data_IF_136373798361
#
_entry.id   IF_136373798361
#
_cell.length_a   1.000
_cell.length_b   1.000
_cell.length_c   1.000
_cell.angle_alpha   90.00
_cell.angle_beta   90.00
_cell.angle_gamma   90.00
#
_symmetry.space_group_name_H-M   'P 1'
#
loop_
_entity.id
_entity.type
_entity.pdbx_description
1 polymer ?
#
# COMPACT_ATOMS: atom_id res chain seq x y z
N UNK A 1 7.48 -14.19 34.27
CA UNK A 1 8.69 -14.54 35.20
C UNK A 1 9.36 -14.78 33.56
N UNK A 2 10.65 -14.62 33.43
CA UNK A 2 11.27 -15.07 32.32
C UNK A 2 12.12 -16.01 32.50
N UNK A 3 11.69 -17.47 32.28
CA UNK A 3 13.11 -18.51 32.42
C UNK A 3 14.15 -18.12 31.19
N UNK A 4 14.91 -17.47 32.10
CA UNK A 4 16.51 -17.56 31.62
C UNK A 4 17.20 -19.03 31.09
N UNK A 5 17.21 -19.23 30.11
CA UNK A 5 17.72 -20.41 29.91
C UNK A 5 19.29 -20.34 29.44
N UNK A 6 20.06 -19.25 29.93
CA UNK A 6 21.47 -19.42 29.76
C UNK A 6 21.86 -18.85 30.51
N UNK A 7 22.90 -18.96 31.60
CA UNK A 7 24.45 -18.63 32.00
C UNK A 7 25.26 -17.70 32.42
N UNK A 8 25.41 -17.44 30.70
CA UNK A 8 26.34 -16.42 30.26
C UNK A 8 25.20 -15.05 29.65
N UNK A 9 26.20 -13.96 30.78
CA UNK A 9 25.73 -12.62 30.74
C UNK A 9 25.33 -11.87 29.57
N UNK A 10 26.06 -11.88 28.94
CA UNK A 10 25.65 -11.11 27.23
C UNK A 10 24.76 -12.28 26.64
N UNK A 11 24.58 -13.21 26.21
CA UNK A 11 23.44 -14.27 25.74
C UNK A 11 21.98 -13.70 26.69
N UNK A 12 22.18 -13.69 28.62
CA UNK A 12 21.40 -13.24 28.83
C UNK A 12 20.74 -11.98 28.45
N UNK A 13 21.31 -11.28 28.07
CA UNK A 13 21.01 -9.44 27.76
C UNK A 13 20.02 -10.00 26.16
N UNK A 14 20.63 -10.31 24.93
CA UNK A 14 20.09 -10.65 24.12
C UNK A 14 18.60 -11.59 24.05
N UNK A 15 18.62 -12.52 24.92
CA UNK A 15 17.29 -13.19 25.15
C UNK A 15 16.25 -11.81 25.60
N UNK A 16 16.82 -10.97 26.94
CA UNK A 16 16.25 -9.89 27.49
C UNK A 16 15.64 -9.10 26.37
N UNK A 17 16.83 -8.62 25.56
CA UNK A 17 15.89 -7.33 24.31
C UNK A 17 15.19 -7.77 23.10
N UNK A 18 15.22 -9.67 22.89
CA UNK A 18 14.44 -9.95 21.65
C UNK A 18 13.31 -10.39 22.43
N UNK A 19 12.74 -10.46 23.91
CA UNK A 19 11.55 -10.69 24.69
C UNK A 19 10.70 -9.46 24.15
N UNK A 20 11.89 -8.51 24.52
CA UNK A 20 11.20 -7.22 24.49
C UNK A 20 10.44 -6.71 23.16
N UNK A 21 11.49 -7.16 21.84
CA UNK A 21 10.60 -7.18 20.67
C UNK A 21 9.52 -7.60 20.72
N UNK A 22 9.52 -8.95 21.00
CA UNK A 22 8.15 -9.84 21.16
C UNK A 22 7.17 -8.85 21.18
N UNK A 23 7.06 -8.23 22.43
CA UNK A 23 6.12 -7.40 23.25
C UNK A 23 5.95 -6.33 22.20
N UNK A 24 6.90 -5.66 21.63
CA UNK A 24 6.98 -4.47 20.37
C UNK A 24 5.75 -4.57 19.73
N UNK A 25 6.01 -6.18 18.77
CA UNK A 25 5.13 -6.67 17.99
C UNK A 25 4.07 -6.52 18.21
N UNK A 26 3.65 -7.78 19.51
CA UNK A 26 2.40 -7.96 20.17
C UNK A 26 1.38 -6.38 20.37
N UNK A 27 2.08 -5.59 20.79
CA UNK A 27 1.44 -3.98 20.85
C UNK A 27 1.17 -3.20 19.61
N UNK A 28 2.00 -3.50 18.02
CA UNK A 28 1.35 -2.72 16.95
C UNK A 28 0.33 -3.80 16.74
N UNK A 29 0.18 -5.55 16.84
CA UNK A 29 -0.57 -6.20 16.51
C UNK A 29 -1.98 -5.91 17.17
N UNK A 30 -2.00 -5.84 18.51
CA UNK A 30 -3.34 -5.03 18.95
C UNK A 30 -3.72 -3.80 18.63
N UNK A 31 -3.25 -2.66 18.57
CA UNK A 31 -3.37 -1.36 17.33
C UNK A 31 -4.25 -1.56 16.31
N UNK A 32 -3.09 -2.89 15.22
CA UNK A 32 -4.10 -3.55 14.32
C UNK A 32 -5.45 -3.69 14.45
N UNK A 33 -5.49 -4.65 15.77
CA UNK A 33 -7.07 -4.85 15.90
C UNK A 33 -8.12 -3.46 16.57
N UNK A 34 -7.39 -3.55 17.52
CA UNK A 34 -8.07 -1.98 17.74
C UNK A 34 -8.67 -0.98 16.37
N UNK A 35 -8.15 -0.63 15.94
CA UNK A 35 -8.73 0.13 14.44
C UNK A 35 -8.94 -0.39 13.69
N UNK A 36 -8.97 -1.77 13.36
CA UNK A 36 -9.97 -2.75 12.58
C UNK A 36 -11.35 -2.69 13.09
N UNK A 37 -11.67 -2.95 14.53
CA UNK A 37 -12.74 -3.46 15.45
C UNK A 37 -13.33 -1.46 15.40
N UNK A 38 -12.58 -0.36 15.55
CA UNK A 38 -13.22 1.15 15.13
C UNK A 38 -13.71 1.13 13.78
N UNK A 39 -13.31 0.29 13.20
CA UNK A 39 -13.16 0.98 11.13
C UNK A 39 -14.29 -0.19 10.88
N UNK A 40 -15.43 -1.13 12.15
CA UNK A 40 -15.77 -2.16 11.63
C UNK A 40 -15.60 -2.98 10.77
N UNK A 41 -14.35 -3.51 10.86
CA UNK A 41 -13.67 -4.49 9.60
C UNK A 41 -14.05 -5.65 10.28
N UNK A 42 -13.75 -7.08 9.21
CA UNK A 42 -14.33 -8.10 9.66
C UNK A 42 -14.28 -8.54 11.02
N UNK A 43 -14.82 -9.40 12.01
CA UNK A 43 -14.59 -9.57 13.38
C UNK A 43 -13.79 -10.77 12.97
N UNK A 44 -13.63 -11.63 12.14
CA UNK A 44 -12.52 -12.69 11.94
C UNK A 44 -11.40 -12.16 12.26
N UNK A 45 -10.75 -10.94 11.23
CA UNK A 45 -9.63 -10.30 11.12
C UNK A 45 -9.16 -9.83 12.12
N UNK A 46 -10.07 -8.92 13.10
CA UNK A 46 -9.47 -8.37 14.32
C UNK A 46 -9.74 -9.86 15.25
N UNK A 47 -10.16 -10.66 15.71
CA UNK A 47 -9.82 -11.79 16.24
C UNK A 47 -8.51 -12.81 15.87
N UNK A 48 -8.15 -12.42 15.07
CA UNK A 48 -7.15 -13.22 14.10
C UNK A 48 -5.81 -12.14 14.88
N UNK A 49 -5.67 -10.68 14.67
CA UNK A 49 -5.33 -10.10 15.04
C UNK A 49 -4.23 -9.85 16.08
N UNK A 50 -5.32 -10.17 17.47
CA UNK A 50 -5.68 -10.49 18.88
C UNK A 50 -4.72 -11.67 19.43
N UNK A 51 -5.38 -12.72 18.65
CA UNK A 51 -4.74 -13.89 18.90
C UNK A 51 -3.36 -14.30 18.56
N UNK A 52 -2.68 -13.53 17.55
CA UNK A 52 -1.19 -13.83 17.01
C UNK A 52 -0.26 -12.49 18.13
N UNK A 53 -1.37 -11.56 18.89
CA UNK A 53 -0.64 -10.95 19.54
C UNK A 53 -0.19 -11.46 21.13
N UNK A 54 -1.64 -12.34 21.31
CA UNK A 54 -1.28 -13.52 22.57
C UNK A 54 -0.66 -14.18 22.31
N UNK A 55 0.03 -14.96 20.93
CA UNK A 55 1.27 -15.99 21.35
C UNK A 55 2.04 -15.55 20.75
N UNK A 56 2.72 -14.30 20.52
CA UNK A 56 3.70 -13.34 20.33
C UNK A 56 4.19 -13.07 22.11
N UNK A 57 3.36 -12.44 23.09
CA UNK A 57 3.51 -11.85 24.46
C UNK A 57 4.10 -13.37 25.25
N UNK A 58 3.02 -14.37 24.90
CA UNK A 58 3.68 -15.95 25.30
C UNK A 58 4.83 -16.69 24.83
N UNK A 59 5.08 -16.00 23.71
CA UNK A 59 6.68 -17.03 23.38
C UNK A 59 7.46 -16.53 23.83
N UNK A 60 8.36 -17.75 24.85
CA UNK A 60 8.92 -17.74 25.14
C UNK A 60 10.66 -17.51 24.96
N UNK A 61 10.69 -17.47 23.10
CA UNK A 61 12.04 -16.78 22.48
C UNK A 61 11.73 -15.47 21.62
N UNK A 62 12.90 -15.26 21.74
CA UNK A 62 12.63 -13.50 20.69
C UNK A 62 12.05 -14.86 19.20
N UNK A 63 11.23 -14.01 18.86
CA UNK A 63 10.32 -14.45 17.32
C UNK A 63 11.36 -13.69 16.09
N UNK A 64 12.29 -13.27 16.27
CA UNK A 64 13.53 -12.92 15.37
C UNK A 64 14.50 -14.42 15.74
N UNK A 65 14.80 -14.92 16.38
CA UNK A 65 15.33 -15.97 16.74
C UNK A 65 14.48 -17.39 15.40
N UNK A 66 13.05 -17.21 15.45
CA UNK A 66 12.37 -18.03 14.71
C UNK A 66 12.77 -17.79 13.28
N UNK A 67 12.43 -16.52 13.45
CA UNK A 67 12.78 -15.93 11.66
C UNK A 67 13.68 -16.93 11.14
N UNK A 68 15.09 -16.39 12.06
CA UNK A 68 16.10 -16.81 11.18
C UNK A 68 16.64 -17.91 11.04
N UNK A 69 16.09 -18.29 12.19
CA UNK A 69 16.05 -20.18 12.27
C UNK A 69 15.61 -20.81 10.57
N UNK A 70 14.60 -20.25 10.85
CA UNK A 70 13.26 -21.10 9.60
C UNK A 70 12.58 -20.23 9.04
N UNK A 71 12.76 -18.87 8.98
CA UNK A 71 12.34 -18.13 7.79
C UNK A 71 10.65 -18.04 8.44
N UNK A 72 10.25 -17.43 6.83
CA UNK A 72 8.51 -16.95 7.06
C UNK A 72 7.70 -18.01 7.31
N UNK A 73 8.56 -19.76 7.09
CA UNK A 73 7.97 -20.90 7.45
C UNK A 73 7.84 -21.26 8.99
N UNK A 74 8.76 -20.77 9.74
CA UNK A 74 9.32 -21.33 11.24
C UNK A 74 7.91 -20.05 11.94
N UNK A 75 7.45 -18.76 11.31
CA UNK A 75 6.45 -18.26 12.17
C UNK A 75 5.29 -18.47 11.79
N UNK A 76 4.96 -18.87 10.27
CA UNK A 76 3.58 -19.49 10.06
C UNK A 76 3.36 -20.85 10.93
N UNK A 77 4.24 -21.47 11.54
CA UNK A 77 4.34 -22.51 12.68
C UNK A 77 3.60 -21.94 13.85
N UNK A 78 3.79 -20.65 14.11
CA UNK A 78 3.12 -20.66 15.09
C UNK A 78 1.73 -20.54 15.71
N UNK A 79 1.28 -20.93 16.61
CA UNK A 79 -0.11 -20.86 16.87
C UNK A 79 -0.77 -19.80 16.68
N UNK A 80 -1.68 -20.23 16.11
CA UNK A 80 -2.79 -18.91 15.59
C UNK A 80 -1.71 -17.72 14.55
N UNK A 81 -0.66 -18.03 13.78
CA UNK A 81 0.12 -17.38 13.01
C UNK A 81 -0.62 -17.86 11.69
N UNK A 82 -0.94 -17.03 10.95
CA UNK A 82 -1.32 -17.34 9.55
C UNK A 82 0.31 -16.83 8.63
N UNK A 83 0.12 -16.89 7.44
CA UNK A 83 0.35 -16.77 6.47
C UNK A 83 0.75 -15.00 6.69
N UNK A 84 -0.53 -13.96 6.76
CA UNK A 84 -0.90 -12.81 6.69
C UNK A 84 0.29 -12.16 7.69
N UNK A 85 -0.25 -12.84 8.74
CA UNK A 85 0.12 -11.93 10.00
C UNK A 85 2.20 -12.51 10.12
N UNK A 86 2.06 -13.56 9.87
CA UNK A 86 3.93 -14.06 9.35
C UNK A 86 4.18 -13.04 8.71
N UNK A 87 4.11 -12.99 7.20
CA UNK A 87 4.23 -11.60 6.06
C UNK A 87 4.54 -10.32 7.32
N UNK A 88 3.43 -10.00 7.91
CA UNK A 88 3.77 -8.53 8.63
C UNK A 88 4.65 -8.08 9.95
N UNK A 89 5.07 -10.03 10.44
CA UNK A 89 6.17 -10.01 11.50
C UNK A 89 7.56 -9.94 10.79
N UNK A 90 7.45 -10.95 9.64
CA UNK A 90 8.78 -10.73 8.79
C UNK A 90 8.78 -9.31 8.57
N UNK A 91 7.85 -8.14 7.86
CA UNK A 91 8.40 -7.08 7.61
C UNK A 91 8.80 -6.35 8.88
N UNK A 92 8.23 -6.30 9.87
CA UNK A 92 8.42 -5.74 11.38
C UNK A 92 9.85 -6.10 11.95
N UNK A 93 10.27 -7.29 11.44
CA UNK A 93 11.77 -7.54 11.87
C UNK A 93 12.90 -7.52 10.87
N UNK A 94 12.51 -7.53 9.88
CA UNK A 94 13.17 -6.59 8.76
C UNK A 94 13.50 -5.02 8.73
N UNK A 95 12.63 -4.33 9.04
CA UNK A 95 12.28 -3.01 8.57
C UNK A 95 11.73 -1.94 9.99
N UNK A 96 11.82 -2.61 11.14
CA UNK A 96 10.59 -2.18 12.26
C UNK A 96 9.99 -1.97 12.39
N UNK A 97 9.03 -1.89 11.06
CA UNK A 97 7.56 -1.14 10.92
C UNK A 97 6.31 -2.24 10.66
N UNK A 98 5.27 -2.37 10.41
CA UNK A 98 4.24 -2.89 10.39
C UNK A 98 3.47 -1.91 8.97
N UNK A 99 3.48 -2.35 7.73
CA UNK A 99 3.25 -1.21 6.74
C UNK A 99 1.78 -1.20 6.86
N UNK A 100 0.42 -2.39 7.12
CA UNK A 100 -0.76 -2.27 7.89
C UNK A 100 -1.14 -1.22 8.57
N UNK A 101 -0.08 -1.10 10.15
CA UNK A 101 -0.72 -0.13 10.66
C UNK A 101 -0.61 1.44 10.39
N UNK A 102 0.30 1.65 9.69
CA UNK A 102 0.45 3.25 8.59
C UNK A 102 -0.69 3.19 7.96
N UNK A 103 -0.93 2.09 7.25
CA UNK A 103 -2.46 2.25 5.89
C UNK A 103 -3.56 2.50 6.73
N UNK A 104 -3.89 1.70 8.18
CA UNK A 104 -5.16 2.10 8.90
C UNK A 104 -5.15 3.35 9.42
N UNK A 105 -4.26 3.99 10.12
CA UNK A 105 -4.55 5.18 10.04
C UNK A 105 -4.16 6.28 8.80
N UNK A 106 -4.19 5.76 8.04
CA UNK A 106 -4.55 6.74 6.70
C UNK A 106 -3.28 7.64 6.15
N UNK A 107 -1.64 6.91 7.15
CA UNK A 107 -0.61 7.85 6.35
C UNK A 107 0.01 7.13 5.50
N UNK A 108 -0.56 6.42 4.21
CA UNK A 108 -0.20 5.80 3.63
C UNK A 108 0.28 6.77 2.11
N UNK A 109 1.07 7.05 2.43
CA UNK A 109 2.21 8.58 1.80
C UNK A 109 3.20 7.89 1.70
N UNK A 110 3.84 7.30 0.20
CA UNK A 110 4.79 6.69 -0.08
C UNK A 110 5.84 8.19 -0.41
N UNK A 111 5.18 9.28 -0.46
CA UNK A 111 5.93 10.75 0.17
C UNK A 111 6.72 10.74 1.10
N UNK A 112 6.07 10.54 2.53
CA UNK A 112 6.85 10.59 3.79
C UNK A 112 7.67 9.23 3.61
N UNK A 113 7.87 7.91 3.34
CA UNK A 113 8.36 6.68 3.12
C UNK A 113 9.68 7.21 2.31
N UNK A 114 9.87 7.51 1.39
CA UNK A 114 10.53 8.10 0.37
C UNK A 114 11.38 8.97 1.41
N UNK A 115 10.88 10.06 2.04
CA UNK A 115 11.63 11.25 2.26
C UNK A 115 12.14 10.79 3.48
N UNK A 116 12.42 9.39 4.20
CA UNK A 116 13.16 9.42 4.53
C UNK A 116 14.39 8.68 4.72
N UNK A 117 14.59 8.47 3.04
CA UNK A 117 15.97 8.34 2.76
C UNK A 117 17.06 9.13 2.18
N UNK A 118 17.97 9.12 2.74
CA UNK A 118 19.62 9.80 2.24
C UNK A 118 19.18 10.38 1.00
N UNK A 119 19.54 11.85 1.23
CA UNK A 119 19.00 12.42 -0.50
C UNK A 119 17.64 12.71 -1.42
N UNK A 120 17.10 12.27 -0.50
CA UNK A 120 15.60 12.03 -1.11
C UNK A 120 14.78 13.16 0.06
N UNK A 121 14.50 14.70 0.01
CA UNK A 121 13.69 15.21 0.71
C UNK A 121 12.58 15.40 0.13
N UNK A 122 11.55 15.81 1.07
CA UNK A 122 10.17 16.03 1.02
C UNK A 122 9.88 16.34 -0.56
N UNK A 123 10.06 17.53 -0.74
CA UNK A 123 10.17 18.14 -2.68
C UNK A 123 10.38 16.85 -3.26
N UNK A 124 11.57 16.28 -3.43
CA UNK A 124 12.05 15.19 -4.49
C UNK A 124 11.39 14.15 -4.09
N UNK A 125 10.49 13.76 -3.08
CA UNK A 125 9.68 12.55 -2.87
C UNK A 125 8.84 12.48 -3.61
N UNK A 126 7.86 13.59 -3.25
CA UNK A 126 6.63 14.58 -4.15
C UNK A 126 6.94 14.91 -5.42
N UNK A 127 8.00 14.82 -6.05
CA UNK A 127 8.48 15.11 -7.52
C UNK A 127 8.39 13.17 -8.04
N UNK A 128 9.00 12.81 -7.15
CA UNK A 128 9.52 11.30 -7.78
C UNK A 128 7.73 10.85 -7.46
N UNK A 129 6.94 10.70 -6.86
CA UNK A 129 5.39 10.56 -6.94
C UNK A 129 4.84 11.10 -8.00
N UNK A 130 4.80 12.66 -8.53
CA UNK A 130 4.00 13.14 -9.55
C UNK A 130 5.08 12.36 -10.85
N UNK A 131 6.08 12.18 -10.45
CA UNK A 131 6.55 12.01 -12.44
C UNK A 131 6.71 10.52 -12.77
N UNK A 132 6.69 9.74 -11.75
CA UNK A 132 7.00 8.14 -12.28
C UNK A 132 5.86 7.27 -10.89
N UNK A 133 4.97 8.23 -10.53
CA UNK A 133 4.02 7.45 -9.50
C UNK A 133 4.35 6.17 -8.66
N UNK A 134 5.87 6.73 -8.60
CA UNK A 134 6.15 5.33 -7.34
C UNK A 134 5.43 5.25 -6.06
N UNK A 135 4.97 4.51 -5.73
CA UNK A 135 4.14 4.59 -4.38
C UNK A 135 4.41 3.54 -3.37
N UNK A 136 5.28 2.47 -3.72
CA UNK A 136 6.08 1.74 -2.76
C UNK A 136 7.77 2.03 -2.80
N UNK A 137 8.65 1.36 -1.66
CA UNK A 137 9.84 1.21 -1.50
C UNK A 137 10.77 0.07 -2.54
N UNK A 138 9.64 -0.87 -3.26
CA UNK A 138 10.40 -2.06 -4.00
C UNK A 138 10.23 -1.13 -5.31
N UNK A 139 8.82 -0.92 -5.76
CA UNK A 139 9.00 0.23 -7.18
C UNK A 139 10.22 1.35 -7.75
N UNK A 140 10.24 2.06 -5.95
CA UNK A 140 11.50 2.75 -5.52
C UNK A 140 12.95 2.31 -5.86
N UNK A 141 13.08 0.60 -5.91
CA UNK A 141 14.50 0.28 -5.73
C UNK A 141 14.48 -0.10 -7.53
N UNK A 142 13.35 -0.87 -8.00
CA UNK A 142 13.06 -1.28 -9.40
C UNK A 142 13.15 0.38 -10.38
N UNK A 143 12.78 1.52 -10.06
CA UNK A 143 12.77 2.53 -10.86
C UNK A 143 14.35 3.00 -10.70
N UNK A 144 15.06 2.93 -9.26
CA UNK A 144 16.44 2.84 -9.37
C UNK A 144 17.56 1.92 -10.10
N UNK A 145 16.88 1.03 -10.26
CA UNK A 145 17.73 0.03 -11.09
C UNK A 145 17.72 -0.14 -12.36
N UNK A 146 16.29 0.34 -13.19
CA UNK A 146 15.99 0.14 -14.47
C UNK A 146 16.04 1.80 -15.41
N UNK A 147 16.77 2.59 -14.20
CA UNK A 147 17.06 4.33 -14.61
C UNK A 147 16.05 5.24 -14.57
N UNK A 148 14.09 4.68 -14.08
CA UNK A 148 13.39 5.64 -14.11
C UNK A 148 13.76 6.69 -13.45
N UNK A 149 14.52 6.34 -12.36
CA UNK A 149 14.33 7.57 -11.65
C UNK A 149 15.35 8.48 -12.18
N UNK A 150 16.36 8.31 -13.09
CA UNK A 150 17.13 10.06 -14.09
C UNK A 150 16.26 10.60 -14.34
N UNK A 151 15.00 10.46 -14.31
CA UNK A 151 14.03 11.26 -15.51
C UNK A 151 13.81 12.52 -14.52
N UNK A 152 13.85 12.19 -13.53
CA UNK A 152 13.52 13.28 -12.21
C UNK A 152 14.11 13.95 -12.22
N UNK A 153 13.87 15.60 -12.51
CA UNK A 153 14.68 16.57 -11.81
C UNK A 153 15.19 16.44 -10.22
N UNK A 154 16.29 16.75 -10.62
CA UNK A 154 17.07 16.84 -9.06
C UNK A 154 17.46 15.17 -8.62
N UNK A 155 17.47 14.17 -8.77
CA UNK A 155 18.02 12.96 -9.10
C UNK A 155 18.98 12.25 -9.83
N UNK A 156 20.53 13.00 -9.61
CA UNK A 156 21.51 12.30 -10.13
C UNK A 156 22.11 11.30 -10.03
N UNK A 157 23.04 10.68 -10.52
CA UNK A 157 23.92 9.13 -10.76
C UNK A 157 24.23 8.68 -9.17
N UNK A 158 24.81 9.84 -8.78
CA UNK A 158 25.12 10.00 -7.45
C UNK A 158 24.25 9.23 -6.15
N UNK A 159 23.15 10.51 -6.46
CA UNK A 159 21.70 10.41 -5.32
C UNK A 159 21.48 9.09 -4.89
N UNK A 160 20.92 8.66 -6.57
CA UNK A 160 20.27 7.53 -7.16
C UNK A 160 21.07 5.98 -6.96
N UNK A 161 22.58 6.38 -6.80
CA UNK A 161 23.12 4.81 -5.96
C UNK A 161 23.28 5.00 -4.69
N UNK A 162 22.94 6.32 -3.87
CA UNK A 162 22.55 6.33 -2.54
C UNK A 162 21.87 6.21 -2.04
N UNK A 163 20.92 5.95 -3.18
CA UNK A 163 19.27 5.76 -2.62
C UNK A 163 19.14 4.17 -3.08
N UNK A 164 20.01 3.15 -3.71
CA UNK A 164 19.84 1.76 -4.11
C UNK A 164 21.07 1.37 -2.85
N UNK A 165 21.61 1.85 -2.49
CA UNK A 165 22.57 1.25 -1.28
C UNK A 165 22.04 1.64 0.00
N UNK A 166 21.18 2.26 0.43
CA UNK A 166 20.05 2.53 1.36
C UNK A 166 18.65 1.26 1.12
N UNK A 167 18.39 1.16 0.15
CA UNK A 167 17.07 0.19 -0.28
C UNK A 167 17.92 -1.42 0.10
N UNK A 168 19.11 -1.59 -0.71
CA UNK A 168 20.02 -2.77 -0.70
C UNK A 168 20.71 -3.05 1.31
N UNK A 169 20.71 -1.92 1.98
CA UNK A 169 21.13 -2.51 2.84
C UNK A 169 19.89 -2.62 4.37
N UNK A 170 18.54 -1.97 3.44
CA UNK A 170 18.10 -1.98 4.40
C UNK A 170 16.91 -3.72 3.87
N UNK A 171 17.43 -4.34 2.94
CA UNK A 171 17.30 -5.76 2.83
C UNK A 171 15.66 -5.44 1.72
N UNK A 172 15.49 -4.57 0.73
CA UNK A 172 14.27 -4.54 -0.01
C UNK A 172 14.86 -5.59 -0.74
N UNK A 173 14.11 -6.26 -1.29
CA UNK A 173 14.61 -7.55 -2.50
C UNK A 173 13.88 -6.96 -3.50
N UNK A 174 14.17 -7.04 -4.84
CA UNK A 174 13.19 -7.44 -5.93
C UNK A 174 12.16 -8.85 -6.06
N UNK A 175 12.67 -9.38 -5.50
CA UNK A 175 11.79 -10.74 -5.43
C UNK A 175 10.85 -10.33 -4.82
N UNK A 176 10.37 -9.52 -3.77
CA UNK A 176 9.09 -9.03 -2.63
C UNK A 176 8.04 -8.38 -4.08
N UNK A 177 8.66 -8.00 -5.33
CA UNK A 177 7.93 -6.99 -6.78
C UNK A 177 7.35 -8.42 -7.76
N UNK A 178 8.47 -9.67 -7.85
CA UNK A 178 7.73 -10.77 -8.55
C UNK A 178 6.52 -11.33 -8.31
N UNK A 179 6.40 -11.58 -6.77
CA UNK A 179 5.47 -12.43 -6.55
C UNK A 179 4.02 -10.97 -6.14
N UNK A 180 4.55 -9.67 -6.16
CA UNK A 180 3.33 -8.37 -6.04
C UNK A 180 2.90 -8.16 -7.33
N UNK A 181 4.04 -8.16 -8.34
CA UNK A 181 3.32 -7.93 -10.13
C UNK A 181 2.22 -9.15 -10.29
N UNK A 182 2.64 -10.49 -10.04
CA UNK A 182 1.82 -11.74 -10.44
C UNK A 182 0.29 -11.31 -9.56
N UNK A 183 0.10 -11.05 -8.55
CA UNK A 183 -0.70 -11.14 -7.32
C UNK A 183 -1.35 -9.65 -8.15
N UNK A 184 -1.11 -8.76 -8.58
CA UNK A 184 -1.41 -7.26 -8.85
C UNK A 184 -1.83 -7.77 -10.21
N UNK A 185 -0.96 -8.33 -11.26
CA UNK A 185 -1.87 -8.70 -12.68
C UNK A 185 -2.56 -9.74 -12.67
N UNK A 186 -3.21 -10.06 -11.35
CA UNK A 186 -4.31 -11.33 -11.58
C UNK A 186 -5.74 -10.69 -11.05
N UNK A 187 -5.55 -8.95 -10.13
CA UNK A 187 -6.75 -8.47 -10.25
C UNK A 187 -7.50 -7.80 -11.60
N UNK A 188 -8.54 -7.54 -11.92
CA UNK A 188 -9.10 -7.06 -13.00
C UNK A 188 -9.01 -5.49 -13.11
N UNK A 189 -8.57 -4.78 -13.83
CA UNK A 189 -9.26 -3.34 -13.56
C UNK A 189 -10.67 -2.98 -13.24
N UNK A 190 -11.57 -3.98 -13.79
CA UNK A 190 -13.41 -4.23 -13.64
C UNK A 190 -13.46 -4.31 -12.32
N UNK A 191 -12.85 -5.09 -11.21
CA UNK A 191 -12.97 -5.23 -9.85
C UNK A 191 -12.30 -3.95 -9.22
N UNK A 192 -11.41 -3.50 -9.75
CA UNK A 192 -10.65 -2.24 -9.15
C UNK A 192 -11.86 -0.84 -9.27
N UNK A 193 -12.27 -1.09 -10.66
CA UNK A 193 -13.22 -0.12 -10.76
C UNK A 193 -14.86 -0.08 -9.95
N UNK A 194 -15.23 -1.31 -9.54
CA UNK A 194 -16.15 -1.56 -8.77
C UNK A 194 -16.30 -1.07 -7.84
N UNK A 195 -14.98 -1.49 -6.71
CA UNK A 195 -14.32 -1.00 -5.37
C UNK A 195 -14.94 0.30 -5.51
N UNK A 196 -13.69 1.15 -6.55
CA UNK A 196 -14.19 2.52 -6.76
C UNK A 196 -15.54 3.14 -6.61
N UNK A 197 -16.37 2.51 -7.31
CA UNK A 197 -17.72 3.11 -7.67
C UNK A 197 -18.32 2.95 -6.35
N UNK A 198 -18.55 1.45 -5.46
CA UNK A 198 -18.94 1.42 -4.30
C UNK A 198 -18.24 2.42 -3.58
N UNK A 199 -17.13 2.63 -2.74
CA UNK A 199 -16.75 3.34 -1.98
C UNK A 199 -17.28 4.80 -2.38
N UNK A 200 -17.22 5.03 -3.15
CA UNK A 200 -17.23 6.63 -3.32
C UNK A 200 -18.97 6.81 -3.35
N UNK A 201 -20.02 5.78 -3.97
CA UNK A 201 -21.29 6.37 -3.26
C UNK A 201 -21.63 5.74 -2.17
N UNK A 202 -20.67 5.08 -1.27
CA UNK A 202 -21.38 4.99 0.35
C UNK A 202 -20.84 6.13 1.09
N UNK A 203 -19.33 6.67 0.32
CA UNK A 203 -19.03 7.99 0.86
C UNK A 203 -19.71 9.14 0.91
N UNK A 204 -20.68 8.79 -0.19
CA UNK A 204 -21.47 9.99 -0.59
C UNK A 204 -22.74 10.15 0.30
N UNK A 205 -22.78 9.10 0.11
CA UNK A 205 -23.86 8.31 1.53
C UNK A 205 -23.82 8.79 2.87
N UNK A 206 -22.27 9.15 3.59
CA UNK A 206 -22.49 9.02 4.82
C UNK A 206 -22.35 7.51 5.60
N UNK A 207 -22.47 6.56 4.51
CA UNK A 207 -22.71 5.35 4.99
C UNK A 207 -21.10 4.92 5.35
N UNK A 208 -19.72 4.88 5.63
CA UNK A 208 -19.00 4.43 5.94
C UNK A 208 -18.32 5.59 7.33
N UNK A 209 -17.58 3.82 7.90
CA UNK A 209 -17.05 4.71 9.31
C UNK A 209 -15.97 5.92 8.83
N UNK A 210 -15.65 6.84 9.67
CA UNK A 210 -14.44 8.17 9.36
C UNK A 210 -13.34 7.75 10.17
N UNK A 211 -12.71 7.23 10.03
CA UNK A 211 -11.29 7.68 10.96
C UNK A 211 -10.23 8.69 10.98
N UNK A 212 -9.97 8.77 11.82
CA UNK A 212 -8.93 10.57 12.52
C UNK A 212 -7.71 10.06 11.58
N UNK A 213 -7.19 10.76 10.81
CA UNK A 213 -5.98 10.52 10.29
C UNK A 213 -4.61 10.72 11.93
N UNK A 214 -3.80 9.73 12.03
CA UNK A 214 -2.49 10.43 12.92
C UNK A 214 -1.78 11.43 12.61
N UNK A 215 -1.48 12.35 13.70
CA UNK A 215 -0.99 13.76 13.85
C UNK A 215 0.35 13.77 13.18
N UNK A 216 0.63 13.32 12.24
CA UNK A 216 2.03 12.91 11.13
C UNK A 216 1.95 13.93 10.07
N UNK A 217 0.20 13.85 9.29
CA UNK A 217 0.02 13.83 7.62
C UNK A 217 -0.38 15.75 8.23
N UNK A 218 0.52 16.20 7.86
CA UNK A 218 0.40 17.99 7.90
C UNK A 218 -1.39 18.97 7.63
N UNK A 219 -2.27 17.85 8.05
CA UNK A 219 -3.35 17.99 7.45
C UNK A 219 -4.72 17.81 8.94
N UNK A 220 -5.15 19.47 8.57
CA UNK A 220 -6.59 19.46 9.29
C UNK A 220 -7.65 18.78 8.89
N UNK A 221 -7.82 17.92 8.32
CA UNK A 221 -8.59 16.61 7.68
C UNK A 221 -9.35 15.69 8.66
N UNK A 222 -10.65 16.36 8.85
CA UNK A 222 -11.57 16.03 10.21
C UNK A 222 -11.92 14.61 10.54
N UNK A 223 -11.97 13.92 9.51
CA UNK A 223 -12.43 12.85 8.95
C UNK A 223 -12.57 11.94 8.01
N UNK A 224 -11.96 10.85 8.11
CA UNK A 224 -11.62 9.97 6.50
C UNK A 224 -12.35 8.64 6.76
N UNK A 225 -13.57 8.89 5.47
CA UNK A 225 -13.85 8.01 5.33
C UNK A 225 -12.98 6.23 4.63
N UNK A 226 -13.41 5.59 5.22
CA UNK A 226 -12.73 3.79 4.96
C UNK A 226 -14.07 3.01 4.83
N UNK A 227 -14.03 2.36 3.46
CA UNK A 227 -14.19 0.94 3.78
C UNK A 227 -13.68 -0.42 3.42
N UNK A 228 -13.83 -1.24 4.44
CA UNK A 228 -13.38 -2.57 4.01
C UNK A 228 -14.64 -4.05 3.13
N UNK A 229 -14.08 -4.04 2.10
CA UNK A 229 -14.87 -5.16 1.45
C UNK A 229 -14.32 -6.27 0.49
N UNK A 230 -14.71 -7.73 0.57
CA UNK A 230 -14.39 -8.81 0.15
C UNK A 230 -14.83 -8.82 -1.29
N UNK A 231 -13.98 -9.35 -2.14
CA UNK A 231 -13.98 -10.05 -3.57
C UNK A 231 -13.08 -10.93 -4.01
N UNK A 232 -14.08 -11.86 -4.18
CA UNK A 232 -13.62 -13.64 -4.83
C UNK A 232 -12.38 -13.88 -3.86
N UNK A 233 -13.26 -13.67 -2.27
CA UNK A 233 -11.84 -14.33 -1.43
C UNK A 233 -10.83 -13.78 -0.83
N UNK A 234 -10.49 -12.33 -1.63
CA UNK A 234 -9.69 -11.26 -1.65
C UNK A 234 -10.20 -9.89 -0.37
N UNK A 235 -9.69 -9.72 0.21
CA UNK A 235 -10.09 -8.75 1.18
C UNK A 235 -9.44 -7.32 0.75
N UNK A 236 -9.93 -6.11 0.93
CA UNK A 236 -9.81 -4.92 0.57
C UNK A 236 -10.12 -3.84 1.54
N UNK A 237 -9.64 -2.62 1.44
CA UNK A 237 -9.62 -1.48 2.36
C UNK A 237 -9.80 -0.41 1.17
N UNK A 238 -10.54 0.28 1.07
CA UNK A 238 -10.50 1.78 -0.11
C UNK A 238 -10.87 2.72 1.02
N UNK A 239 -10.22 3.72 0.66
CA UNK A 239 -9.98 5.15 2.09
C UNK A 239 -9.88 6.39 0.37
N UNK A 240 -10.25 7.48 0.97
CA UNK A 240 -9.80 8.68 0.03
C UNK A 240 -8.31 8.92 0.29
N UNK A 241 -7.51 9.43 -0.72
CA UNK A 241 -5.98 10.07 -0.70
C UNK A 241 -6.37 11.14 0.65
N UNK A 242 -4.93 11.14 1.37
CA UNK A 242 -5.07 11.75 2.58
C UNK A 242 -4.00 12.91 1.97
N UNK A 243 -3.24 12.52 1.06
CA UNK A 243 -1.87 13.35 0.72
C UNK A 243 -2.14 14.70 0.20
N UNK A 244 -1.15 15.80 0.81
CA UNK A 244 -0.93 17.11 0.85
C UNK A 244 -1.20 17.37 -0.75
N UNK A 245 -1.12 17.27 -1.55
CA UNK A 245 -1.04 17.08 -3.20
C UNK A 245 -2.85 16.78 -3.34
N UNK A 246 -3.58 15.69 -3.09
CA UNK A 246 -4.77 15.68 -2.83
C UNK A 246 -5.72 16.31 -2.33
N UNK A 247 -5.01 17.55 -1.34
CA UNK A 247 -5.90 18.40 -0.91
C UNK A 247 -5.48 19.69 -1.61
N UNK A 248 -4.70 20.21 -2.08
CA UNK A 248 -3.75 21.02 -3.12
C UNK A 248 -4.87 21.08 -4.12
N UNK A 249 -5.44 20.21 -4.77
CA UNK A 249 -5.84 19.96 -6.11
C UNK A 249 -7.24 19.67 -6.28
N UNK A 250 -7.69 20.15 -4.76
CA UNK A 250 -8.94 19.87 -4.02
C UNK A 250 -9.65 18.28 -4.64
N UNK A 251 -8.91 17.38 -4.55
CA UNK A 251 -9.42 15.96 -5.30
C UNK A 251 -9.73 14.86 -3.84
N UNK A 252 -9.25 15.67 -2.67
CA UNK A 252 -9.88 14.91 -1.48
C UNK A 252 -11.03 13.70 -1.90
N UNK A 253 -11.89 14.07 -2.31
CA UNK A 253 -13.17 13.22 -3.09
C UNK A 253 -12.72 12.50 -4.08
N UNK A 254 -11.91 12.91 -5.10
CA UNK A 254 -11.38 12.08 -5.49
C UNK A 254 -10.69 11.04 -6.01
N UNK A 255 -9.57 10.74 -5.45
CA UNK A 255 -8.71 9.91 -5.56
C UNK A 255 -8.77 8.96 -4.58
N UNK A 256 -9.32 7.63 -4.78
CA UNK A 256 -9.44 6.57 -3.90
C UNK A 256 -8.31 5.79 -4.41
N UNK A 257 -7.69 5.52 -2.86
CA UNK A 257 -6.38 3.94 -2.65
C UNK A 257 -7.44 3.15 -2.50
N UNK A 258 -7.05 1.56 -3.10
CA UNK A 258 -7.29 0.48 -2.40
C UNK A 258 -6.09 -0.10 -2.31
N UNK A 259 -6.47 -0.92 -0.98
CA UNK A 259 -5.35 -1.93 -0.73
C UNK A 259 -5.83 -3.40 -1.07
N UNK A 260 -5.35 -3.93 -1.14
CA UNK A 260 -5.65 -5.81 -0.91
C UNK A 260 -4.55 -6.12 0.55
N UNK A 261 -5.48 -6.36 1.55
CA UNK A 261 -4.71 -6.49 2.76
C UNK A 261 -5.41 -8.10 2.94
N UNK A 262 -4.58 -9.20 2.18
CA UNK A 262 -4.49 -10.49 2.38
C UNK A 262 -3.49 -11.18 2.77
N UNK A 263 -3.45 -12.66 3.20
CA UNK A 263 -2.39 -13.35 3.46
C UNK A 263 -1.36 -13.61 2.53
N UNK A 264 -1.16 -13.35 1.54
CA UNK A 264 -0.73 -14.42 0.14
C UNK A 264 0.20 -12.82 -0.89
N UNK A 265 -0.78 -11.51 -0.62
CA UNK A 265 -0.01 -10.31 -1.19
C UNK A 265 -0.25 -9.19 -0.60
N UNK A 266 -0.07 -8.25 -1.13
CA UNK A 266 -0.22 -6.49 -0.89
C UNK A 266 -0.37 -6.15 -1.82
N UNK A 267 -1.92 -5.89 -2.78
CA UNK A 267 -1.54 -4.70 -3.45
C UNK A 267 -2.11 -3.48 -3.41
N UNK A 268 -1.55 -2.10 -4.37
CA UNK A 268 -2.09 -1.12 -3.67
C UNK A 268 -2.16 -0.76 -5.12
N UNK A 269 -3.32 0.17 -4.93
CA UNK A 269 -3.85 0.78 -6.42
C UNK A 269 -4.32 2.49 -6.63
N UNK A 270 -4.00 3.41 -6.99
CA UNK A 270 -4.29 4.76 -6.91
C UNK A 270 -5.64 4.92 -7.85
N UNK A 271 -6.78 4.93 -7.67
CA UNK A 271 -7.58 5.56 -8.52
C UNK A 271 -7.92 6.45 -8.93
N UNK A 272 -8.06 7.20 -9.86
CA UNK A 272 -8.52 9.28 -10.08
C UNK A 272 -9.55 9.30 -11.19
N UNK A 273 -9.64 10.50 -11.55
CA UNK A 273 -10.60 10.92 -12.50
C UNK A 273 -9.35 11.36 -13.58
N UNK A 274 -9.57 10.80 -15.28
CA UNK A 274 -8.51 11.60 -15.82
C UNK A 274 -8.75 12.40 -16.03
N UNK A 275 -7.35 13.83 -16.00
CA UNK A 275 -7.72 14.99 -16.37
C UNK A 275 -6.87 15.19 -18.21
N UNK A 276 -6.53 14.02 -18.43
CA UNK A 276 -6.09 14.35 -19.68
C UNK A 276 -6.26 12.99 -20.71
N UNK A 277 -5.88 13.10 -21.68
CA UNK A 277 -5.66 11.82 -22.59
C UNK A 277 -7.37 11.70 -23.53
N UNK A 278 -7.20 10.22 -24.13
CA UNK A 278 -8.84 9.62 -24.60
C UNK A 278 -9.61 9.19 -23.16
N UNK A 279 -9.11 8.82 -22.07
CA UNK A 279 -9.41 8.73 -20.86
C UNK A 279 -10.45 10.17 -20.19
N UNK A 280 -10.26 11.67 -20.67
CA UNK A 280 -10.32 12.69 -19.64
C UNK A 280 -11.96 12.45 -19.55
N UNK A 281 -11.73 12.77 -17.90
CA UNK A 281 -13.42 13.11 -17.38
C UNK A 281 -13.44 11.08 -16.51
N UNK A 282 -12.78 10.09 -16.88
CA UNK A 282 -13.33 8.47 -16.20
C UNK A 282 -12.14 8.32 -15.30
N UNK A 283 -12.79 7.77 -14.84
CA UNK A 283 -12.43 6.63 -13.76
C UNK A 283 -11.12 6.04 -14.07
N UNK A 284 -9.43 6.14 -13.75
CA UNK A 284 -8.51 4.89 -14.20
C UNK A 284 -7.47 4.74 -13.04
N UNK A 285 -7.38 3.25 -12.83
CA UNK A 285 -6.57 2.93 -12.11
C UNK A 285 -5.06 3.19 -12.47
N UNK A 286 -4.24 4.16 -11.57
CA UNK A 286 -3.06 4.51 -12.48
C UNK A 286 -1.80 3.44 -13.26
N UNK A 287 -1.09 3.92 -13.74
CA UNK A 287 -0.14 2.82 -14.45
C UNK A 287 -1.02 1.60 -15.09
N UNK A 288 -2.14 1.28 -15.31
CA UNK A 288 -3.13 0.70 -16.06
C UNK A 288 -3.90 1.37 -16.81
N UNK A 289 -3.42 1.99 -17.63
CA UNK A 289 -4.48 3.12 -18.11
C UNK A 289 -4.97 2.32 -19.56
N UNK A 290 -3.81 1.41 -20.30
CA UNK A 290 -4.34 0.61 -21.46
C UNK A 290 -5.05 -0.34 -21.51
N UNK A 291 -5.01 -0.92 -19.88
CA UNK A 291 -6.13 -1.89 -19.64
C UNK A 291 -7.51 -0.93 -18.92
N UNK A 292 -7.56 -0.15 -18.92
CA UNK A 292 -8.77 1.16 -18.36
C UNK A 292 -9.32 1.55 -19.71
N UNK A 293 -8.72 1.67 -20.83
CA UNK A 293 -9.21 2.17 -22.06
C UNK A 293 -9.58 0.99 -22.96
N UNK A 294 -9.15 -0.77 -22.64
CA UNK A 294 -9.70 -1.54 -23.14
C UNK A 294 -11.32 -2.06 -21.97
N UNK A 295 -11.21 -1.42 -20.94
CA UNK A 295 -12.43 -1.66 -19.72
C UNK A 295 -13.57 -0.75 -20.69
N UNK A 296 -13.25 0.45 -20.67
CA UNK A 296 -14.08 1.69 -21.44
C UNK A 296 -14.57 1.11 -23.04
N UNK A 297 -13.86 0.53 -23.50
CA UNK A 297 -14.03 0.15 -25.32
C UNK A 297 -15.43 -0.80 -24.75
N UNK A 298 -14.70 -2.08 -24.19
CA UNK A 298 -15.99 -3.05 -24.42
C UNK A 298 -17.17 -3.32 -23.32
N UNK A 299 -17.38 -2.22 -22.39
CA UNK A 299 -18.44 -1.60 -21.74
C UNK A 299 -19.35 -0.67 -22.04
N UNK A 300 -18.31 0.10 -23.42
CA UNK A 300 -19.14 0.95 -23.97
C UNK A 300 -20.12 0.55 -25.42
N UNK A 301 -19.72 -0.71 -25.78
CA UNK A 301 -19.66 -1.45 -27.04
C UNK A 301 -20.77 -2.30 -26.55
N UNK A 302 -21.23 -3.03 -25.39
CA UNK A 302 -22.00 -3.91 -24.62
C UNK A 302 -23.10 -2.81 -24.53
N UNK A 303 -22.95 -1.57 -23.75
CA UNK A 303 -24.56 -0.91 -23.34
C UNK A 303 -25.00 -0.38 -24.31
N UNK A 304 -24.27 0.08 -25.49
CA UNK A 304 -24.79 0.33 -26.89
C UNK A 304 -25.98 -0.23 -27.08
N UNK A 305 -24.96 -1.32 -27.40
CA UNK A 305 -26.13 -2.65 -27.69
C UNK A 305 -27.60 -2.63 -27.43
N UNK A 306 -27.29 -2.53 -25.66
CA UNK A 306 -28.43 -2.58 -25.01
C UNK A 306 -29.53 -1.14 -25.06
N UNK A 307 -28.77 -0.25 -24.96
CA UNK A 307 -29.79 1.18 -24.71
C UNK A 307 -29.65 1.82 -25.48
N UNK A 308 -28.90 2.13 -26.80
CA UNK A 308 -28.79 2.60 -28.33
C UNK A 308 -28.21 3.90 -27.66
N UNK A 309 -27.60 4.28 -26.79
CA UNK A 309 -26.64 5.38 -26.41
C UNK A 309 -25.41 5.12 -25.77
N UNK A 310 -24.41 5.53 -26.34
CA UNK A 310 -22.87 5.61 -25.43
C UNK A 310 -22.97 6.20 -23.95
N UNK A 311 -22.75 5.11 -22.82
CA UNK A 311 -22.54 5.40 -21.28
C UNK A 311 -21.83 6.78 -20.73
N UNK A 312 -20.42 6.47 -22.04
CA UNK A 312 -19.37 7.14 -21.66
C UNK A 312 -18.73 8.43 -23.01
N UNK A 313 -18.01 9.03 -22.96
CA UNK A 313 -17.61 9.59 -24.18
C UNK A 313 -17.00 8.60 -25.24
N UNK A 314 -17.51 8.79 -26.44
CA UNK A 314 -16.75 7.81 -27.03
C UNK A 314 -15.24 7.85 -27.23
N UNK A 315 -14.40 6.71 -27.34
CA UNK A 315 -12.74 6.94 -27.26
C UNK A 315 -12.48 6.27 -28.61
N UNK A 316 -11.66 7.67 -29.40
CA UNK A 316 -11.14 7.44 -30.54
C UNK A 316 -10.55 6.55 -31.10
N UNK A 317 -11.07 5.40 -32.01
CA UNK A 317 -10.72 3.95 -32.67
C UNK A 317 -8.71 4.12 -32.84
N UNK A 318 -8.81 5.18 -33.31
CA UNK A 318 -7.12 5.48 -33.78
C UNK A 318 -6.37 6.75 -33.04
N UNK A 319 -5.08 7.12 -32.62
CA UNK A 319 -4.33 7.87 -32.81
C UNK A 319 -3.20 8.19 -34.11
N UNK A 320 -3.07 8.92 -35.05
CA UNK A 320 -1.37 9.03 -35.45
C UNK A 320 -0.93 10.12 -34.45
N UNK A 321 0.18 9.33 -34.22
CA UNK A 321 1.16 8.99 -33.28
C UNK A 321 1.99 10.26 -32.77
N UNK A 322 2.01 11.72 -33.37
CA UNK A 322 2.79 12.93 -33.41
C UNK A 322 2.02 14.23 -32.64
N UNK A 323 0.82 14.13 -31.87
CA UNK A 323 0.45 15.43 -31.38
C UNK A 323 0.35 15.64 -29.84
N UNK A 324 1.17 14.21 -28.97
CA UNK A 324 1.50 13.93 -27.70
C UNK A 324 2.62 14.78 -27.00
N UNK A 325 3.44 15.37 -27.67
CA UNK A 325 4.72 14.93 -27.20
C UNK A 325 5.32 16.62 -27.25
N UNK A 326 4.25 17.89 -27.74
CA UNK A 326 5.07 19.01 -27.54
C UNK A 326 3.95 19.93 -26.46
N UNK A 327 4.16 20.22 -25.29
CA UNK A 327 3.68 21.11 -24.62
C UNK A 327 4.25 21.40 -22.80
N UNK A 328 5.00 21.07 -23.22
CA UNK A 328 6.29 21.69 -21.37
C UNK A 328 7.35 22.47 -22.41
N UNK A 329 7.13 23.55 -22.90
CA UNK A 329 7.90 24.79 -22.59
C UNK A 329 7.12 26.07 -23.26
N UNK A 330 6.63 26.64 -21.85
CA UNK A 330 6.29 27.99 -21.86
C UNK A 330 6.02 28.05 -20.40
#
# INVERSE_FOLDING_TARGET
>A
MVVIQSSDPIHASEQIEGVHENKAFAMQLRAIADLLEEQKANEFRVRAYRSAAETLDHLSVPVRDVFDREGADGLIRLPKIGHSIASLLESAIRVGRIPLLDRLRGQSNAEHYFATLPGIGPQLSHRIYEQLHIETMAELKQAASDGRLLQVPGLGRRRIEAIQGCLERHGVSPHDDSQNRVTTEAISVDELLDIDREYRRRAEAGDLEKIKPSQGSASQTDWLPVMHTDRQGRHYTAMFSTTVHAQEQHATHDWVIVFRDDANAHGRWTIITSQFGKLKGLRIVRSREDECQSYYRQHNAVRVREAGHAPHPELPSSWDEDEGRRGVHG
#
